data_IF_000961289483
#
_entry.id   IF_000961289483
#
_cell.length_a   1.000
_cell.length_b   1.000
_cell.length_c   1.000
_cell.angle_alpha   90.00
_cell.angle_beta   90.00
_cell.angle_gamma   90.00
#
_symmetry.space_group_name_H-M   'P 1'
#
loop_
_entity.id
_entity.type
_entity.pdbx_description
1 polymer ?
#
# COMPACT_ATOMS: atom_id res chain seq x y z
N UNK A 1 10.07 9.35 15.64
CA UNK A 1 10.06 7.97 15.73
C UNK A 1 8.83 7.23 15.07
N UNK A 2 8.25 6.94 14.36
CA UNK A 2 7.11 6.74 13.41
C UNK A 2 6.19 5.66 14.59
N UNK A 3 5.37 5.70 14.25
CA UNK A 3 4.62 4.34 15.31
C UNK A 3 3.69 3.44 14.05
N UNK A 4 3.90 2.49 14.27
CA UNK A 4 2.85 1.64 12.79
C UNK A 4 1.92 1.04 13.55
N UNK A 5 0.17 0.78 13.14
CA UNK A 5 -0.65 0.67 14.23
C UNK A 5 -1.79 -0.13 13.29
N UNK A 6 -2.51 -1.22 13.05
CA UNK A 6 -3.41 -1.57 13.16
C UNK A 6 -4.45 -0.69 12.40
N UNK A 7 -5.20 -0.50 11.34
CA UNK A 7 -6.11 1.17 11.06
C UNK A 7 -7.40 0.49 12.17
N UNK A 8 -7.97 1.39 12.35
CA UNK A 8 -9.42 1.16 13.21
C UNK A 8 -10.71 2.60 12.58
N UNK A 9 -11.52 1.98 13.03
CA UNK A 9 -13.07 2.60 12.00
C UNK A 9 -12.71 3.86 12.65
N UNK A 10 -11.95 3.96 14.05
CA UNK A 10 -12.06 5.89 14.16
C UNK A 10 -11.16 6.46 12.92
N UNK A 11 -10.34 6.19 12.41
CA UNK A 11 -9.12 6.40 11.70
C UNK A 11 -9.31 6.93 9.88
N UNK A 12 -10.74 6.39 10.01
CA UNK A 12 -11.64 6.93 8.54
C UNK A 12 -11.34 8.04 8.02
N UNK A 13 -11.59 9.36 8.64
CA UNK A 13 -11.60 10.56 7.91
C UNK A 13 -9.47 10.82 7.88
N UNK A 14 -8.57 10.58 8.27
CA UNK A 14 -7.48 10.52 7.93
C UNK A 14 -6.88 9.67 7.14
N UNK A 15 -7.63 8.64 7.28
CA UNK A 15 -7.48 7.46 6.05
C UNK A 15 -7.59 8.01 4.91
N UNK A 16 -9.06 8.33 4.83
CA UNK A 16 -9.84 8.79 3.67
C UNK A 16 -9.33 10.12 2.85
N UNK A 17 -8.35 11.30 3.21
CA UNK A 17 -7.33 11.96 2.96
C UNK A 17 -6.15 11.32 2.06
N UNK A 18 -5.86 10.59 2.44
CA UNK A 18 -4.74 9.59 2.03
C UNK A 18 -5.28 9.03 0.65
N UNK A 19 -6.16 8.16 0.94
CA UNK A 19 -6.77 7.51 -0.03
C UNK A 19 -7.04 7.98 -1.27
N UNK A 20 -7.28 9.50 -1.48
CA UNK A 20 -8.11 10.21 -1.91
C UNK A 20 -6.90 10.71 -2.99
N UNK A 21 -5.65 11.49 -2.03
CA UNK A 21 -4.02 11.66 -2.70
C UNK A 21 -3.70 10.20 -3.49
N UNK A 22 -4.08 8.98 -3.36
CA UNK A 22 -4.00 7.87 -3.51
C UNK A 22 -4.52 7.97 -5.01
N UNK A 23 -5.39 7.48 -5.34
CA UNK A 23 -6.58 7.54 -6.26
C UNK A 23 -5.99 8.86 -7.49
N UNK A 24 -5.78 10.12 -7.06
CA UNK A 24 -5.07 10.98 -7.38
C UNK A 24 -3.71 10.31 -8.18
N UNK A 25 -2.95 9.83 -7.74
CA UNK A 25 -1.99 9.80 -7.96
C UNK A 25 -1.92 8.68 -8.66
N UNK A 26 -2.72 7.60 -8.87
CA UNK A 26 -2.97 6.68 -10.03
C UNK A 26 -4.24 7.11 -10.55
N UNK A 27 -4.81 8.41 -11.28
CA UNK A 27 -5.27 8.87 -11.79
C UNK A 27 -7.01 8.09 -11.73
N UNK A 28 -7.66 7.22 -10.74
CA UNK A 28 -8.18 6.40 -11.02
C UNK A 28 -10.14 7.47 -10.03
N UNK A 29 -10.60 7.30 -10.45
CA UNK A 29 -12.07 7.12 -10.25
C UNK A 29 -13.34 6.25 -9.27
N UNK A 30 -12.97 6.12 -8.56
CA UNK A 30 -13.74 5.32 -7.52
C UNK A 30 -15.37 5.41 -6.96
N UNK A 31 -16.54 5.12 -7.42
CA UNK A 31 -17.92 5.14 -6.57
C UNK A 31 -17.28 5.24 -4.97
N UNK A 32 -17.87 6.22 -4.30
CA UNK A 32 -17.37 6.23 -2.91
C UNK A 32 -18.17 5.35 -2.24
N UNK A 33 -19.03 4.51 -2.52
CA UNK A 33 -19.54 3.50 -2.31
C UNK A 33 -18.37 1.89 -1.72
N UNK A 34 -17.36 2.07 -2.81
CA UNK A 34 -16.47 1.28 -3.30
C UNK A 34 -15.40 1.88 -2.26
N UNK A 35 -14.97 3.06 -1.86
CA UNK A 35 -13.77 3.40 -0.81
C UNK A 35 -14.86 2.87 0.33
N UNK A 36 -15.56 3.00 0.74
CA UNK A 36 -16.70 2.51 2.15
C UNK A 36 -15.86 1.23 2.25
N UNK A 37 -16.24 0.23 1.38
CA UNK A 37 -16.07 -1.32 1.32
C UNK A 37 -14.79 -1.48 1.44
N UNK A 38 -13.96 -0.83 0.77
CA UNK A 38 -12.62 -0.89 0.75
C UNK A 38 -11.96 -0.91 2.36
N UNK A 39 -12.68 0.65 2.98
CA UNK A 39 -12.21 0.66 4.42
C UNK A 39 -12.73 -0.17 5.06
N UNK A 40 -13.81 -0.90 5.01
CA UNK A 40 -14.42 -1.55 6.05
C UNK A 40 -13.68 -3.00 5.98
N UNK A 41 -13.00 -3.50 5.01
CA UNK A 41 -12.02 -4.59 4.66
C UNK A 41 -10.99 -4.46 5.14
N UNK A 42 -10.25 -3.41 5.36
CA UNK A 42 -9.06 -2.97 5.88
C UNK A 42 -9.11 -2.96 6.97
N UNK A 43 -10.15 -2.43 7.74
CA UNK A 43 -10.72 -2.21 9.59
C UNK A 43 -10.51 -3.96 9.97
N UNK A 44 -11.11 -4.75 9.54
CA UNK A 44 -11.72 -6.23 8.91
C UNK A 44 -10.29 -7.09 9.34
N UNK A 45 -9.23 -7.08 8.79
CA UNK A 45 -7.86 -7.28 8.16
C UNK A 45 -8.24 -8.19 6.98
N UNK A 46 -8.99 -8.15 6.32
CA UNK A 46 -9.05 -9.10 5.20
C UNK A 46 -8.46 -8.46 4.07
N UNK A 47 -7.16 -8.90 3.58
CA UNK A 47 -6.45 -8.66 2.66
C UNK A 47 -5.09 -9.10 2.92
N UNK A 48 -4.36 -8.74 1.44
CA UNK A 48 -3.16 -8.80 1.63
C UNK A 48 -2.75 -7.60 1.31
N UNK A 49 -1.13 -6.97 1.14
CA UNK A 49 -0.81 -5.30 1.03
C UNK A 49 -1.04 -5.23 -0.45
N UNK A 50 -2.34 -4.27 -0.78
CA UNK A 50 -2.73 -3.92 -2.12
C UNK A 50 -2.01 -2.89 -2.67
N UNK A 51 -2.36 -1.91 -1.67
CA UNK A 51 -2.00 0.00 -1.47
C UNK A 51 -0.89 0.13 -0.58
N UNK A 52 0.37 1.17 -0.90
CA UNK A 52 0.99 1.75 -0.04
C UNK A 52 1.14 3.53 -0.59
N UNK A 53 1.08 4.14 0.27
CA UNK A 53 0.58 5.32 0.61
C UNK A 53 1.72 6.37 1.30
N UNK A 54 2.63 7.24 1.19
CA UNK A 54 2.87 7.67 2.12
C UNK A 54 2.49 9.56 1.87
N UNK A 55 2.38 10.22 2.81
CA UNK A 55 2.16 11.91 2.38
C UNK A 55 2.59 12.69 2.01
N UNK A 56 2.93 13.54 0.84
CA UNK A 56 4.14 14.03 0.23
C UNK A 56 5.09 14.55 1.20
N UNK A 57 4.25 15.48 2.48
CA UNK A 57 5.41 16.44 3.49
C UNK A 57 6.17 15.32 4.25
N UNK A 58 5.64 13.84 4.22
CA UNK A 58 6.34 13.17 5.62
C UNK A 58 7.49 11.75 4.55
N UNK A 59 7.54 11.81 3.42
CA UNK A 59 8.74 11.45 2.48
C UNK A 59 9.82 11.43 2.56
N UNK A 60 10.66 10.71 2.32
CA UNK A 60 12.04 10.29 2.89
C UNK A 60 12.23 10.10 4.22
N UNK A 61 11.36 10.42 5.22
CA UNK A 61 11.10 10.07 6.70
C UNK A 61 11.20 8.43 6.92
N UNK A 62 11.68 7.25 6.04
CA UNK A 62 11.34 6.06 6.58
C UNK A 62 9.96 5.78 7.14
N UNK A 63 9.04 6.26 6.48
CA UNK A 63 7.37 6.10 7.00
C UNK A 63 7.46 4.76 5.83
N UNK A 64 7.75 4.87 4.69
CA UNK A 64 7.16 3.04 3.52
C UNK A 64 8.37 2.20 4.25
N UNK A 65 9.48 2.38 4.47
CA UNK A 65 10.20 1.26 4.90
C UNK A 65 9.66 0.54 6.29
N UNK A 66 9.31 1.65 7.16
CA UNK A 66 8.49 0.77 8.38
C UNK A 66 7.08 0.47 7.93
N UNK A 67 6.00 0.58 7.32
CA UNK A 67 5.07 0.34 6.75
C UNK A 67 5.25 -0.79 6.17
N UNK A 68 6.22 -1.39 5.02
CA UNK A 68 6.68 -2.46 4.75
C UNK A 68 7.22 -3.87 5.57
N UNK A 69 8.28 -3.04 6.33
CA UNK A 69 8.87 -4.03 7.97
C UNK A 69 7.60 -4.28 8.76
N UNK A 70 6.68 -4.02 8.91
CA UNK A 70 5.63 -4.62 9.72
C UNK A 70 4.46 -5.28 9.08
N UNK A 71 4.27 -5.31 7.44
CA UNK A 71 3.76 -6.27 6.57
C UNK A 71 4.30 -7.68 6.72
N UNK A 72 5.62 -7.49 6.87
CA UNK A 72 6.75 -8.42 6.27
C UNK A 72 6.66 -9.23 7.96
N UNK A 73 6.64 -9.06 8.97
CA UNK A 73 6.75 -9.24 10.38
C UNK A 73 5.36 -10.40 10.77
N UNK A 74 4.16 -9.50 10.05
CA UNK A 74 2.75 -9.94 10.32
C UNK A 74 2.63 -11.33 9.42
N UNK A 75 3.75 -11.27 8.09
CA UNK A 75 3.47 -12.19 7.31
C UNK A 75 4.61 -13.66 7.51
N UNK A 76 5.47 -12.83 8.07
CA UNK A 76 6.24 -14.09 8.91
C UNK A 76 5.51 -15.00 9.91
N UNK A 77 4.96 -14.11 11.04
CA UNK A 77 3.97 -14.49 12.13
C UNK A 77 3.07 -15.67 11.67
N UNK A 78 2.35 -15.17 10.54
CA UNK A 78 1.16 -16.12 9.91
C UNK A 78 2.00 -17.23 8.85
N UNK A 79 3.11 -17.69 8.96
CA UNK A 79 3.86 -18.49 8.17
C UNK A 79 4.16 -17.85 7.13
N UNK A 80 3.83 -17.21 6.19
CA UNK A 80 3.99 -17.49 4.94
C UNK A 80 5.54 -16.79 4.86
N UNK A 81 5.59 -17.65 3.16
CA UNK A 81 7.00 -17.91 2.96
C UNK A 81 7.71 -16.38 1.76
N UNK A 82 6.52 -15.94 1.64
CA UNK A 82 6.99 -14.32 0.79
C UNK A 82 5.65 -13.20 1.13
N UNK A 83 6.35 -12.23 0.54
CA UNK A 83 5.61 -10.98 0.38
C UNK A 83 6.13 -10.50 -1.12
N UNK A 84 4.36 -9.67 -1.99
CA UNK A 84 4.88 -9.69 -2.96
C UNK A 84 3.98 -8.32 -3.82
N UNK A 85 4.29 -7.69 -4.11
CA UNK A 85 3.73 -6.25 -5.05
C UNK A 85 4.14 -5.99 -6.33
N UNK A 86 3.01 -4.89 -6.84
CA UNK A 86 3.36 -4.57 -7.87
C UNK A 86 3.32 -3.21 -8.30
N UNK A 87 4.23 -2.54 -8.64
CA UNK A 87 4.17 -1.08 -9.01
C UNK A 87 4.36 -0.83 -10.77
N UNK A 88 4.34 0.56 -10.98
CA UNK A 88 4.19 1.10 -12.43
C UNK A 88 6.07 1.25 -12.69
N UNK A 89 6.14 0.78 -13.89
CA UNK A 89 7.51 0.56 -14.21
C UNK A 89 8.44 2.26 -13.68
N UNK A 90 7.28 3.20 -14.37
CA UNK A 90 7.31 5.01 -14.38
C UNK A 90 8.42 5.69 -12.80
N UNK A 91 7.00 4.61 -11.65
CA UNK A 91 7.54 4.75 -10.18
C UNK A 91 8.71 4.51 -9.78
N UNK A 92 9.59 5.67 -9.91
CA UNK A 92 11.10 5.96 -9.95
C UNK A 92 11.19 6.07 -8.29
N UNK A 93 10.37 6.90 -8.07
CA UNK A 93 10.48 7.11 -6.25
C UNK A 93 10.29 5.96 -5.26
N UNK A 94 9.23 5.16 -5.62
CA UNK A 94 9.04 4.05 -4.47
C UNK A 94 9.93 2.92 -5.26
N UNK A 95 10.08 2.69 -6.23
CA UNK A 95 11.38 1.77 -6.93
C UNK A 95 12.45 2.10 -6.18
N UNK A 96 13.44 2.79 -5.58
CA UNK A 96 14.24 3.56 -4.94
C UNK A 96 14.10 2.84 -3.78
N UNK A 97 12.94 2.79 -3.04
CA UNK A 97 12.73 2.10 -1.90
C UNK A 97 12.63 0.51 -1.76
N UNK A 98 11.84 -0.15 -3.03
CA UNK A 98 11.80 -1.33 -3.20
C UNK A 98 12.82 -2.18 -4.07
N UNK A 99 13.54 -1.55 -4.60
CA UNK A 99 14.86 -2.20 -4.58
C UNK A 99 15.80 -2.44 -3.15
N UNK A 100 15.48 -1.36 -2.41
CA UNK A 100 16.59 -1.86 -1.33
C UNK A 100 15.84 -2.75 -0.42
N UNK A 101 14.71 -3.43 -0.77
CA UNK A 101 13.65 -4.18 -0.14
C UNK A 101 14.10 -5.13 -0.18
N UNK A 102 13.42 -5.31 -2.02
CA UNK A 102 13.11 -6.36 -2.46
C UNK A 102 13.81 -6.72 -3.75
N UNK A 103 13.69 -7.99 -4.31
CA UNK A 103 13.82 -7.96 -5.84
C UNK A 103 13.20 -7.89 -6.94
N UNK A 104 13.49 -7.32 -7.79
CA UNK A 104 12.74 -7.23 -9.01
C UNK A 104 12.97 -8.35 -9.65
N UNK A 105 11.97 -9.10 -9.81
CA UNK A 105 11.60 -10.24 -10.59
C UNK A 105 11.69 -10.43 -12.19
N UNK A 106 11.57 -8.91 -12.75
CA UNK A 106 11.47 -8.73 -14.25
C UNK A 106 10.24 -9.26 -14.73
N UNK A 107 8.87 -9.66 -14.56
CA UNK A 107 7.66 -10.14 -14.77
C UNK A 107 6.98 -8.39 -15.37
N UNK A 108 6.73 -9.05 -16.45
CA UNK A 108 5.56 -8.20 -17.29
C UNK A 108 3.92 -8.33 -17.48
N UNK A 109 3.67 -7.21 -16.91
CA UNK A 109 2.07 -7.32 -16.82
C UNK A 109 1.37 -7.22 -18.37
N UNK A 110 0.53 -8.48 -18.78
CA UNK A 110 -0.06 -8.26 -20.34
C UNK A 110 -1.82 -8.56 -20.15
N UNK A 111 -2.37 -7.57 -20.05
CA UNK A 111 -3.74 -7.43 -20.25
C UNK A 111 -5.18 -7.47 -21.86
N UNK A 112 -5.99 -7.86 -21.88
CA UNK A 112 -6.81 -7.96 -23.30
C UNK A 112 -8.17 -7.02 -22.74
N UNK A 113 -8.64 -6.42 -23.02
CA UNK A 113 -10.47 -5.92 -23.22
C UNK A 113 -11.08 -7.09 -23.55
N UNK A 114 -11.93 -7.13 -22.63
CA UNK A 114 -13.11 -8.37 -23.46
C UNK A 114 -14.48 -7.24 -24.45
#
# INVERSE_FOLDING_TARGET
MTTISPLRASDRSEWGELWEQYLTFYESELDPAVTEDVFARLVAGDGYLEDLFVAPDVRGGGVGSALIAQVRTAATDAGAHKVYWLTQSGNATARRLYDSLATDTGFVHYQMEL
#
